data_IF_351437026973
#
_entry.id   IF_351437026973
#
_cell.length_a   1.000
_cell.length_b   1.000
_cell.length_c   1.000
_cell.angle_alpha   90.00
_cell.angle_beta   90.00
_cell.angle_gamma   90.00
#
_symmetry.space_group_name_H-M   'P 1'
#
loop_
_entity.id
_entity.type
_entity.pdbx_description
1 polymer ?
#
# COMPACT_ATOMS: atom_id res chain seq x y z
N UNK A 1 15.11 -13.78 24.27
CA UNK A 1 15.44 -13.33 22.95
C UNK A 1 14.34 -12.99 21.71
N UNK A 2 14.25 -12.17 20.98
CA UNK A 2 13.08 -12.17 19.99
C UNK A 2 13.83 -12.76 18.49
N UNK A 3 13.58 -13.34 17.59
CA UNK A 3 13.89 -13.65 16.76
C UNK A 3 13.39 -12.88 15.13
N UNK A 4 13.61 -12.53 14.32
CA UNK A 4 12.57 -12.18 13.31
C UNK A 4 12.14 -13.02 12.26
N UNK A 5 11.45 -13.63 11.21
CA UNK A 5 11.48 -14.27 10.12
C UNK A 5 10.01 -14.11 9.70
N UNK A 6 9.92 -14.32 8.58
CA UNK A 6 9.14 -15.11 7.63
C UNK A 6 8.68 -16.67 7.43
N UNK A 7 7.02 -17.06 7.39
CA UNK A 7 6.85 -18.01 7.27
C UNK A 7 6.87 -18.18 5.45
N UNK A 8 7.71 -19.30 5.25
CA UNK A 8 7.65 -19.64 3.73
C UNK A 8 6.80 -21.15 3.49
N UNK A 9 5.73 -21.29 3.02
CA UNK A 9 5.21 -23.16 2.29
C UNK A 9 4.88 -23.18 4.20
N UNK A 10 4.18 -22.48 5.04
CA UNK A 10 4.01 -22.86 6.57
C UNK A 10 5.48 -23.17 7.32
N UNK A 11 6.37 -23.02 7.06
CA UNK A 11 7.43 -23.21 7.95
C UNK A 11 8.42 -21.38 8.31
N UNK A 12 8.54 -21.61 9.75
CA UNK A 12 8.84 -19.93 9.89
C UNK A 12 10.68 -20.09 9.88
N UNK A 13 11.03 -19.39 8.67
CA UNK A 13 12.11 -19.19 8.24
C UNK A 13 13.10 -17.99 9.01
N UNK A 14 13.63 -17.78 9.96
CA UNK A 14 14.87 -16.99 10.37
C UNK A 14 15.21 -15.97 10.28
N UNK A 15 15.14 -14.97 9.99
CA UNK A 15 16.22 -13.68 9.42
C UNK A 15 17.79 -13.94 9.85
N UNK A 16 18.96 -14.24 9.16
CA UNK A 16 19.91 -14.42 9.51
C UNK A 16 20.52 -16.02 9.61
N UNK A 17 21.63 -16.01 10.71
CA UNK A 17 22.47 -17.38 10.40
C UNK A 17 22.15 -17.37 12.22
N UNK A 18 20.70 -17.88 12.77
CA UNK A 18 20.53 -18.24 13.61
C UNK A 18 20.15 -20.06 14.38
N UNK A 19 20.82 -20.46 15.27
CA UNK A 19 20.99 -21.49 15.67
C UNK A 19 20.61 -21.66 17.11
N UNK A 20 18.75 -22.27 16.69
CA UNK A 20 18.48 -22.58 18.09
C UNK A 20 18.69 -23.67 18.44
N UNK A 21 18.74 -24.30 19.70
CA UNK A 21 18.94 -25.40 20.92
C UNK A 21 17.68 -26.07 20.05
N UNK A 22 18.15 -27.69 19.37
CA UNK A 22 17.01 -29.33 19.48
C UNK A 22 15.75 -28.86 20.77
N UNK A 23 14.87 -29.10 20.36
CA UNK A 23 13.51 -29.11 21.32
C UNK A 23 13.57 -27.79 21.75
N UNK A 24 13.64 -26.44 21.57
CA UNK A 24 13.26 -25.34 21.79
C UNK A 24 12.05 -25.06 22.09
N UNK A 25 11.71 -24.48 23.17
CA UNK A 25 10.03 -24.63 23.01
C UNK A 25 9.76 -22.76 22.51
N UNK A 26 9.38 -22.14 21.01
CA UNK A 26 9.18 -21.07 20.90
C UNK A 26 7.65 -20.46 21.02
N UNK A 27 7.49 -19.43 20.88
CA UNK A 27 6.17 -18.88 20.93
C UNK A 27 6.43 -18.04 19.66
N UNK A 28 5.43 -17.97 18.62
CA UNK A 28 5.20 -17.06 17.53
C UNK A 28 4.03 -16.29 17.76
N UNK A 29 4.59 -14.78 17.28
CA UNK A 29 3.96 -13.45 17.37
C UNK A 29 4.10 -13.22 16.34
N UNK A 30 2.77 -13.10 15.63
CA UNK A 30 2.21 -12.75 14.16
C UNK A 30 2.42 -11.20 14.30
N UNK A 31 3.28 -10.59 13.55
CA UNK A 31 2.84 -9.14 13.35
C UNK A 31 2.31 -8.58 11.90
N UNK A 32 1.43 -8.18 12.37
CA UNK A 32 0.63 -7.28 11.26
C UNK A 32 1.73 -6.57 10.07
N UNK A 33 2.00 -7.08 9.12
CA UNK A 33 2.58 -6.23 8.59
C UNK A 33 2.01 -4.98 8.25
N UNK A 34 2.78 -3.74 8.20
CA UNK A 34 2.24 -2.37 8.10
C UNK A 34 1.67 -2.30 6.84
N UNK A 35 0.69 -1.68 6.23
CA UNK A 35 -0.34 -2.20 5.35
C UNK A 35 0.87 -1.33 4.77
N UNK A 36 1.22 -2.21 3.47
CA UNK A 36 1.92 -1.39 2.38
C UNK A 36 0.91 -1.45 1.45
N UNK A 37 0.24 -0.22 1.38
CA UNK A 37 -0.29 0.03 0.61
C UNK A 37 0.65 0.14 -0.84
N UNK A 38 1.14 -1.32 -1.18
CA UNK A 38 2.17 -1.44 -2.29
C UNK A 38 2.75 -1.29 -3.22
N UNK A 39 1.13 -0.99 -3.85
CA UNK A 39 0.91 -0.34 -4.97
C UNK A 39 1.94 0.81 -5.34
N UNK A 40 2.56 1.12 -6.51
CA UNK A 40 2.67 2.31 -7.21
C UNK A 40 1.60 2.95 -7.18
N UNK A 41 2.27 4.40 -7.05
CA UNK A 41 1.06 5.24 -7.32
C UNK A 41 0.16 5.30 -8.79
N UNK A 42 0.59 4.66 -9.82
CA UNK A 42 0.31 4.21 -10.78
C UNK A 42 -1.05 2.89 -11.08
N UNK A 43 -0.61 2.36 -9.84
CA UNK A 43 -1.41 0.90 -9.53
C UNK A 43 -2.48 1.66 -8.48
N UNK A 44 -2.55 2.71 -7.96
CA UNK A 44 -3.73 3.80 -7.09
C UNK A 44 -4.14 4.69 -7.51
N UNK A 45 -3.61 5.14 -8.71
CA UNK A 45 -4.41 6.19 -9.32
C UNK A 45 -4.84 5.76 -11.18
N UNK A 46 -4.01 4.45 -11.25
CA UNK A 46 -4.91 3.58 -12.08
C UNK A 46 -6.30 3.73 -12.99
N UNK A 47 -7.34 3.45 -11.80
CA UNK A 47 -8.48 3.65 -12.33
C UNK A 47 -9.12 5.06 -11.78
N UNK A 48 -8.29 6.34 -12.07
CA UNK A 48 -8.80 7.97 -12.14
C UNK A 48 -8.34 8.81 -13.14
N UNK A 49 -6.98 8.42 -13.27
CA UNK A 49 -6.33 8.78 -14.19
C UNK A 49 -7.07 8.73 -15.69
N UNK A 50 -6.95 9.72 -16.39
CA UNK A 50 -7.48 10.19 -17.61
C UNK A 50 -8.92 9.87 -17.68
N UNK A 51 -10.27 9.82 -16.59
CA UNK A 51 -11.26 9.96 -16.66
C UNK A 51 -12.09 11.22 -16.99
N UNK A 52 -11.53 12.47 -16.32
CA UNK A 52 -11.84 13.60 -17.41
C UNK A 52 -11.57 14.00 -18.42
N UNK A 53 -12.37 14.44 -19.21
CA UNK A 53 -11.85 14.60 -20.37
C UNK A 53 -12.50 15.90 -20.85
N UNK A 54 -11.99 17.14 -21.11
CA UNK A 54 -12.40 18.28 -21.46
C UNK A 54 -12.67 19.42 -20.67
N UNK A 55 -11.61 19.28 -19.51
CA UNK A 55 -11.57 19.84 -18.40
C UNK A 55 -10.17 21.01 -18.71
N UNK A 56 -10.18 22.19 -18.34
CA UNK A 56 -9.35 23.28 -18.67
C UNK A 56 -7.65 22.85 -17.94
N UNK A 57 -7.14 23.42 -18.80
CA UNK A 57 -5.85 23.14 -17.82
C UNK A 57 -5.57 23.99 -16.75
N UNK A 58 -6.48 24.95 -16.39
CA UNK A 58 -6.50 25.63 -14.88
C UNK A 58 -7.37 24.90 -13.84
N UNK A 59 -8.23 24.00 -14.57
CA UNK A 59 -9.20 23.33 -13.90
C UNK A 59 -9.28 23.02 -12.12
N UNK A 60 -7.72 22.48 -11.89
CA UNK A 60 -7.57 22.40 -10.15
C UNK A 60 -7.93 23.53 -9.55
N UNK A 61 -7.66 25.23 -10.49
CA UNK A 61 -7.77 26.18 -9.52
C UNK A 61 -8.95 26.92 -9.72
N UNK A 62 -9.83 26.22 -11.06
CA UNK A 62 -11.37 26.57 -11.12
C UNK A 62 -12.88 25.77 -11.32
N UNK A 63 -12.08 25.13 -9.99
CA UNK A 63 -13.37 23.78 -9.58
C UNK A 63 -14.73 24.22 -10.38
N UNK A 64 -15.22 25.29 -9.46
CA UNK A 64 -16.64 25.55 -9.41
C UNK A 64 -16.68 25.62 -10.88
N UNK A 65 -15.69 26.09 -11.74
CA UNK A 65 -16.48 26.87 -13.46
C UNK A 65 -16.52 25.48 -14.28
N UNK A 66 -15.27 24.56 -13.88
CA UNK A 66 -15.07 23.73 -14.94
C UNK A 66 -16.06 22.04 -14.12
N UNK A 67 -16.54 21.99 -13.29
CA UNK A 67 -17.17 21.03 -12.67
C UNK A 67 -18.50 21.30 -12.63
N UNK A 68 -19.45 22.89 -12.46
CA UNK A 68 -20.81 23.43 -12.25
C UNK A 68 -21.13 24.13 -13.43
N UNK A 69 -19.96 24.71 -14.18
CA UNK A 69 -20.16 25.91 -15.04
C UNK A 69 -20.37 27.26 -14.07
N UNK A 70 -20.20 28.13 -15.23
CA UNK A 70 -20.35 29.45 -14.64
C UNK A 70 -22.12 29.58 -14.87
N UNK A 71 -22.86 30.15 -13.88
CA UNK A 71 -24.30 30.58 -13.99
C UNK A 71 -24.11 32.01 -14.95
N UNK A 72 -24.44 31.70 -16.52
CA UNK A 72 -24.64 32.71 -17.17
C UNK A 72 -25.66 31.96 -18.27
N UNK A 73 -27.00 32.17 -18.20
CA UNK A 73 -27.74 31.90 -19.33
C UNK A 73 -27.70 33.33 -20.18
#
# INVERSE_FOLDING_TARGET
>A
MTYRGQVKGGVVVLDGEVHLPDGARVRVDLIDQPDNESGSLLERLGPVIGKAVGLSADAASNIDRDLYGDRNA
#
